data_IF_121214492126
#
_entry.id   IF_121214492126
#
_cell.length_a   1.000
_cell.length_b   1.000
_cell.length_c   1.000
_cell.angle_alpha   90.00
_cell.angle_beta   90.00
_cell.angle_gamma   90.00
#
_symmetry.space_group_name_H-M   'P 1'
#
loop_
_entity.id
_entity.type
_entity.pdbx_description
1 polymer ?
#
# COMPACT_ATOMS: atom_id res chain seq x y z
N UNK A 1 -0.16 64.33 5.99
CA UNK A 1 0.40 62.59 6.00
C UNK A 1 -0.53 61.89 6.64
N UNK A 2 -0.85 60.85 5.64
CA UNK A 2 -2.44 60.19 5.95
C UNK A 2 -1.70 58.87 6.28
N UNK A 3 -2.25 58.58 7.94
CA UNK A 3 -2.11 57.19 8.22
C UNK A 3 -2.29 55.97 7.43
N UNK A 4 -1.69 55.08 6.97
CA UNK A 4 -2.57 53.88 6.10
C UNK A 4 -2.45 52.97 7.23
N UNK A 5 -3.52 52.20 7.48
CA UNK A 5 -4.12 51.24 8.16
C UNK A 5 -3.58 49.62 7.81
N UNK A 6 -2.09 49.39 8.69
CA UNK A 6 -1.68 48.42 8.18
C UNK A 6 -2.71 47.13 8.35
N UNK A 7 -2.85 46.29 7.50
CA UNK A 7 -3.71 44.94 7.33
C UNK A 7 -3.08 43.87 8.09
N UNK A 8 -3.55 43.67 9.21
CA UNK A 8 -3.14 42.41 9.91
C UNK A 8 -3.45 41.48 8.91
N UNK A 9 -3.33 40.85 8.22
CA UNK A 9 -3.55 39.43 7.78
C UNK A 9 -3.04 38.41 8.96
N UNK A 10 -4.17 38.24 9.13
CA UNK A 10 -4.70 37.29 10.13
C UNK A 10 -3.66 35.63 9.78
N UNK A 11 -2.62 35.50 11.12
CA UNK A 11 -1.98 34.71 10.67
C UNK A 11 -3.03 33.84 10.91
N UNK A 12 -2.80 32.54 10.06
CA UNK A 12 -3.91 30.89 9.55
C UNK A 12 -4.01 30.45 11.26
N UNK A 13 -5.32 30.46 11.93
CA UNK A 13 -5.33 29.73 13.05
C UNK A 13 -5.11 28.66 13.03
N UNK A 14 -4.17 28.80 13.35
CA UNK A 14 -3.51 26.96 13.39
C UNK A 14 -4.52 25.54 14.77
N UNK A 15 -4.94 26.61 15.25
CA UNK A 15 -5.74 26.05 16.50
C UNK A 15 -7.23 25.41 15.43
N UNK A 16 -7.92 26.22 14.64
CA UNK A 16 -8.70 25.86 13.41
C UNK A 16 -8.25 24.59 12.35
N UNK A 17 -7.20 24.80 12.15
CA UNK A 17 -6.28 23.92 10.84
C UNK A 17 -6.04 22.25 12.02
N UNK A 18 -5.65 22.68 13.18
CA UNK A 18 -5.94 21.14 14.08
C UNK A 18 -7.16 20.69 13.90
N UNK A 19 -7.88 21.49 14.44
CA UNK A 19 -9.76 20.44 14.01
C UNK A 19 -9.73 20.19 13.41
N UNK A 20 -9.59 20.84 12.35
CA UNK A 20 -10.25 20.59 10.91
C UNK A 20 -9.27 19.14 10.88
N UNK A 21 -8.06 19.46 10.65
CA UNK A 21 -7.44 17.80 10.38
C UNK A 21 -7.57 16.68 10.95
N UNK A 22 -8.19 17.24 12.55
CA UNK A 22 -9.02 15.69 13.23
C UNK A 22 -10.15 15.55 12.83
N UNK A 23 -10.88 16.09 12.19
CA UNK A 23 -12.39 16.22 12.02
C UNK A 23 -12.08 15.54 10.84
N UNK A 24 -11.47 15.53 9.78
CA UNK A 24 -10.93 15.29 8.57
C UNK A 24 -10.80 13.49 8.67
N UNK A 25 -9.55 13.04 10.05
CA UNK A 25 -8.98 12.34 9.67
C UNK A 25 -9.65 11.15 10.33
N UNK A 26 -10.46 11.75 11.38
CA UNK A 26 -12.23 10.73 11.68
C UNK A 26 -12.97 10.64 10.68
N UNK A 27 -13.46 11.64 9.45
CA UNK A 27 -13.93 11.06 8.57
C UNK A 27 -13.52 10.23 7.80
N UNK A 28 -12.39 10.44 7.28
CA UNK A 28 -11.53 9.16 6.67
C UNK A 28 -11.60 8.13 7.17
N UNK A 29 -10.93 7.77 8.20
CA UNK A 29 -11.34 6.42 9.13
C UNK A 29 -12.34 5.82 9.01
N UNK A 30 -13.98 6.58 9.04
CA UNK A 30 -15.21 5.98 8.83
C UNK A 30 -15.22 5.44 7.80
N UNK A 31 -15.46 6.51 7.09
CA UNK A 31 -15.42 6.03 5.30
C UNK A 31 -14.53 4.70 5.11
N UNK A 32 -13.53 4.75 5.27
CA UNK A 32 -12.30 3.88 4.71
C UNK A 32 -12.89 1.93 5.66
N UNK A 33 -13.61 2.27 6.44
CA UNK A 33 -13.81 1.24 7.62
C UNK A 33 -14.99 0.50 6.58
N UNK A 34 -15.97 1.31 6.79
CA UNK A 34 -17.32 1.09 5.92
C UNK A 34 -17.08 0.86 4.47
N UNK A 35 -16.47 1.50 3.60
CA UNK A 35 -16.35 0.71 2.15
C UNK A 35 -15.36 -0.39 2.35
N UNK A 36 -14.15 -0.12 2.93
CA UNK A 36 -13.48 -2.09 2.66
C UNK A 36 -14.04 -2.88 3.39
N UNK A 37 -15.27 -2.66 4.67
CA UNK A 37 -16.03 -3.64 5.10
C UNK A 37 -17.20 -4.15 4.68
N UNK A 38 -17.90 -3.33 3.76
CA UNK A 38 -18.72 -3.71 2.47
C UNK A 38 -18.15 -4.88 1.41
N UNK A 39 -16.93 -4.38 1.21
CA UNK A 39 -16.48 -5.12 0.17
C UNK A 39 -15.51 -6.48 0.42
N UNK A 40 -15.15 -6.35 1.44
CA UNK A 40 -14.40 -7.47 1.84
C UNK A 40 -14.61 -8.79 3.02
N UNK A 41 -15.74 -7.91 4.02
CA UNK A 41 -16.49 -8.50 5.01
C UNK A 41 -15.11 -8.10 5.85
N UNK A 42 -15.71 -9.25 7.58
CA UNK A 42 -14.52 -9.33 8.20
C UNK A 42 -13.18 -9.75 7.81
N UNK A 43 -12.14 -9.16 7.98
CA UNK A 43 -10.57 -9.42 8.24
C UNK A 43 -10.12 -10.29 9.00
N UNK A 44 -10.19 -11.52 9.18
CA UNK A 44 -9.51 -12.32 10.38
C UNK A 44 -8.01 -12.37 10.07
N UNK A 45 -7.05 -12.61 11.11
CA UNK A 45 -5.44 -12.84 11.43
C UNK A 45 -5.28 -13.76 10.60
N UNK A 46 -6.34 -15.11 9.96
CA UNK A 46 -6.24 -15.95 9.24
C UNK A 46 -5.89 -15.33 7.47
N UNK A 47 -6.43 -14.21 7.40
CA UNK A 47 -6.38 -13.70 5.97
C UNK A 47 -5.42 -13.15 6.00
N UNK A 48 -4.52 -11.88 6.61
CA UNK A 48 -3.58 -11.43 7.02
C UNK A 48 -2.18 -12.97 6.35
N UNK A 49 -2.08 -13.42 7.13
CA UNK A 49 -1.53 -14.99 6.92
C UNK A 49 -1.37 -15.54 5.58
N UNK A 50 -2.88 -15.47 5.03
CA UNK A 50 -2.71 -15.98 3.53
C UNK A 50 -2.45 -15.08 2.64
N UNK A 51 -2.60 -14.01 2.75
CA UNK A 51 -2.06 -13.19 2.06
C UNK A 51 -0.30 -12.82 2.38
N UNK A 52 0.25 -12.93 3.39
CA UNK A 52 1.72 -13.11 3.47
C UNK A 52 2.03 -14.26 2.37
N UNK A 53 1.70 -15.30 3.00
CA UNK A 53 1.73 -16.56 2.05
C UNK A 53 1.63 -16.90 0.75
N UNK A 54 0.65 -15.58 0.01
CA UNK A 54 0.41 -15.42 -1.30
C UNK A 54 2.09 -14.55 -1.36
N UNK A 55 2.12 -13.73 -1.23
CA UNK A 55 3.04 -12.96 -1.47
C UNK A 55 4.95 -13.32 -1.28
N UNK A 56 5.21 -14.73 -0.68
CA UNK A 56 5.91 -15.52 -0.70
C UNK A 56 6.08 -16.26 -1.72
N UNK A 57 4.87 -16.64 -1.59
CA UNK A 57 4.67 -17.92 -3.02
C UNK A 57 5.19 -17.53 -4.27
N UNK A 58 4.74 -16.43 -4.74
CA UNK A 58 5.02 -15.26 -6.12
C UNK A 58 6.54 -15.02 -5.52
N UNK A 59 7.12 -14.42 -4.45
CA UNK A 59 8.52 -14.36 -3.86
C UNK A 59 9.79 -15.32 -4.71
N UNK A 60 9.30 -16.64 -3.86
CA UNK A 60 9.94 -17.67 -4.55
C UNK A 60 9.55 -18.09 -5.92
N UNK A 61 8.79 -18.26 -6.63
CA UNK A 61 8.63 -18.23 -8.00
C UNK A 61 9.84 -17.32 -8.99
N UNK A 62 9.80 -16.17 -8.44
CA UNK A 62 10.36 -14.72 -8.83
C UNK A 62 11.84 -15.20 -9.01
N UNK A 63 12.00 -15.84 -7.83
CA UNK A 63 13.48 -15.87 -7.02
C UNK A 63 14.32 -16.86 -8.04
N UNK A 64 13.80 -18.37 -7.83
CA UNK A 64 13.50 -20.05 -8.57
C UNK A 64 14.01 -19.32 -9.93
N UNK A 65 13.20 -18.69 -10.65
CA UNK A 65 13.14 -18.64 -11.94
C UNK A 65 14.44 -17.42 -12.58
N UNK A 66 14.70 -16.63 -12.18
CA UNK A 66 15.93 -15.66 -11.32
C UNK A 66 17.23 -16.45 -11.71
N UNK A 67 16.98 -16.97 -10.45
CA UNK A 67 17.95 -17.85 -10.69
C UNK A 67 18.49 -19.24 -11.41
N UNK A 68 17.54 -19.82 -11.52
CA UNK A 68 17.70 -20.84 -13.00
C UNK A 68 18.32 -20.20 -13.94
N UNK A 69 17.60 -19.09 -14.70
CA UNK A 69 17.97 -18.03 -15.55
C UNK A 69 19.11 -17.95 -15.45
N UNK A 70 19.72 -17.06 -14.41
CA UNK A 70 21.57 -16.55 -13.97
C UNK A 70 22.18 -17.77 -14.13
N UNK A 71 21.61 -19.31 -14.10
CA UNK A 71 22.90 -20.22 -14.21
C UNK A 71 22.83 -20.81 -15.88
N UNK A 72 21.78 -20.42 -16.17
CA UNK A 72 21.57 -21.21 -17.63
C UNK A 72 22.27 -20.38 -18.29
N UNK A 73 22.48 -18.66 -17.99
CA UNK A 73 23.07 -17.86 -18.82
C UNK A 73 24.26 -17.91 -19.69
N UNK A 74 24.53 -18.87 -19.31
CA UNK A 74 26.39 -19.01 -19.72
C UNK A 74 27.09 -17.91 -20.89
N UNK A 75 27.53 -18.38 -21.75
CA UNK A 75 27.79 -17.41 -23.01
C UNK A 75 27.01 -16.83 -24.34
N UNK A 76 25.47 -17.21 -23.86
CA UNK A 76 24.80 -16.61 -24.81
C UNK A 76 23.66 -16.13 -24.17
N UNK A 77 22.95 -14.83 -25.02
CA UNK A 77 21.96 -14.33 -24.73
C UNK A 77 20.41 -15.49 -24.05
N UNK A 78 19.72 -15.23 -23.27
CA UNK A 78 18.39 -15.72 -23.03
C UNK A 78 17.61 -15.33 -24.17
N UNK A 79 16.74 -16.27 -24.54
CA UNK A 79 15.68 -15.93 -24.90
C UNK A 79 14.55 -14.72 -24.67
N UNK A 80 14.20 -14.23 -25.96
CA UNK A 80 13.07 -12.91 -25.01
C UNK A 80 12.25 -13.12 -24.74
N UNK A 81 11.54 -14.26 -25.03
CA UNK A 81 10.12 -15.03 -24.38
C UNK A 81 10.45 -15.46 -22.41
N UNK A 82 11.77 -15.87 -22.69
CA UNK A 82 12.48 -16.46 -21.11
C UNK A 82 12.20 -14.80 -20.13
N UNK A 83 13.31 -14.17 -20.68
CA UNK A 83 13.36 -12.66 -20.39
C UNK A 83 11.20 -11.93 -19.60
N UNK A 84 10.83 -11.79 -20.65
CA UNK A 84 9.74 -11.59 -20.72
C UNK A 84 8.67 -12.32 -19.63
N UNK A 85 8.69 -13.79 -19.26
CA UNK A 85 8.17 -14.33 -18.40
C UNK A 85 8.94 -14.02 -16.49
N UNK A 86 9.98 -13.38 -16.52
CA UNK A 86 10.45 -13.28 -15.85
C UNK A 86 10.52 -12.04 -15.41
N UNK A 87 9.12 -11.16 -16.39
CA UNK A 87 8.86 -9.64 -15.99
C UNK A 87 7.91 -9.90 -15.39
N UNK A 88 6.79 -10.88 -16.21
CA UNK A 88 5.48 -11.02 -15.51
C UNK A 88 5.66 -11.82 -13.82
N UNK A 89 6.64 -12.70 -13.64
CA UNK A 89 6.70 -13.22 -12.25
C UNK A 89 7.32 -11.63 -11.08
N UNK A 90 7.80 -10.99 -11.99
CA UNK A 90 8.12 -9.86 -10.87
C UNK A 90 6.74 -8.82 -10.93
N UNK A 91 6.51 -8.94 -12.44
CA UNK A 91 4.88 -8.31 -11.78
C UNK A 91 3.85 -8.45 -10.84
N UNK A 92 3.63 -9.83 -10.70
CA UNK A 92 2.64 -10.18 -10.08
C UNK A 92 2.85 -9.93 -8.32
N UNK A 93 4.47 -10.61 -8.13
CA UNK A 93 5.30 -10.44 -7.33
C UNK A 93 5.18 -9.20 -5.87
N UNK A 94 5.44 -7.94 -7.25
CA UNK A 94 5.59 -6.90 -6.37
C UNK A 94 3.97 -6.28 -6.91
N UNK A 95 2.71 -6.28 -7.20
CA UNK A 95 1.41 -6.21 -6.95
C UNK A 95 1.08 -6.98 -6.00
N UNK A 96 1.35 -8.10 -5.87
CA UNK A 96 1.19 -9.17 -4.06
C UNK A 96 1.63 -8.46 -2.73
N UNK A 97 2.98 -7.79 -2.84
CA UNK A 97 3.73 -6.82 -1.83
C UNK A 97 3.37 -5.75 -1.48
N UNK A 98 2.85 -5.00 -2.50
CA UNK A 98 2.43 -3.35 -2.83
C UNK A 98 0.75 -3.65 -2.15
N UNK A 99 -0.25 -4.87 -2.12
CA UNK A 99 -1.21 -5.30 -1.67
C UNK A 99 -1.42 -5.85 -0.54
N UNK A 100 -0.19 -6.23 -0.07
CA UNK A 100 -0.53 -6.51 1.39
C UNK A 100 0.42 -5.27 2.56
N UNK A 101 1.19 -4.11 1.68
CA UNK A 101 1.74 -3.50 2.35
C UNK A 101 0.47 -2.34 2.79
N UNK A 102 -0.50 -1.90 1.28
CA UNK A 102 -1.95 -1.47 1.25
C UNK A 102 -2.80 -2.21 2.62
N UNK A 103 -3.16 -3.33 2.91
CA UNK A 103 -3.41 -4.27 4.00
C UNK A 103 -2.95 -3.85 5.68
N UNK A 104 -1.54 -3.86 5.19
CA UNK A 104 -0.80 -3.71 6.79
C UNK A 104 -1.35 -2.28 7.02
N UNK A 105 -1.31 -1.31 6.38
CA UNK A 105 -1.75 0.26 6.54
C UNK A 105 -2.78 0.47 6.69
N UNK A 106 -3.98 -0.12 6.26
CA UNK A 106 -5.70 -0.18 6.61
C UNK A 106 -5.75 -0.68 8.01
N UNK A 107 -4.91 -1.65 8.15
CA UNK A 107 -4.42 -1.97 9.57
C UNK A 107 -4.69 -1.36 10.44
N UNK A 108 -3.14 -0.58 10.81
CA UNK A 108 -2.28 0.28 11.28
C UNK A 108 -3.31 1.98 11.24
N UNK A 109 -3.77 2.19 10.49
CA UNK A 109 -4.93 3.18 10.00
C UNK A 109 -6.22 2.48 11.28
N UNK A 110 -6.85 2.02 11.42
CA UNK A 110 -8.13 1.08 11.94
C UNK A 110 -9.24 1.36 11.10
N UNK A 111 -9.00 1.60 9.37
CA UNK A 111 -9.77 0.93 8.92
C UNK A 111 -10.20 -0.56 8.72
N UNK A 112 -9.34 -1.60 9.18
CA UNK A 112 -9.57 -2.80 9.48
C UNK A 112 -9.59 -3.35 10.61
N UNK A 113 -10.06 -4.21 11.56
CA UNK A 113 -9.84 -4.65 12.91
C UNK A 113 -9.92 -5.88 13.08
N UNK A 114 -8.82 -6.69 13.53
CA UNK A 114 -8.75 -8.33 13.72
C UNK A 114 -9.39 -8.80 14.73
N UNK A 115 -10.31 -9.44 14.11
CA UNK A 115 -11.45 -10.45 14.93
C UNK A 115 -11.02 -11.48 15.25
N UNK A 116 -10.58 -11.73 16.64
CA UNK A 116 -10.04 -12.84 17.11
C UNK A 116 -10.80 -14.20 16.20
#
# INVERSE_FOLDING_TARGET
MVSEPNEMVSEPNEQENRRLHYELEHAIKIINSEQIGVATGPISREAFFNVAKLVACLRARYLHTLLKLGSECGNECIETEVALELKRLREAYIEAQEGFAALEHALNRGYVQLKS
#
